data_IF_512299698986
#
_entry.id   IF_512299698986
#
_cell.length_a   1.000
_cell.length_b   1.000
_cell.length_c   1.000
_cell.angle_alpha   90.00
_cell.angle_beta   90.00
_cell.angle_gamma   90.00
#
_symmetry.space_group_name_H-M   'P 1'
#
loop_
_entity.id
_entity.type
_entity.pdbx_description
1 polymer ?
#
# COMPACT_ATOMS: atom_id res chain seq x y z
N UNK A 1 -21.35 -19.37 -28.47
CA UNK A 1 -21.78 -17.84 -28.82
C UNK A 1 -20.84 -17.56 -26.89
N UNK A 2 -19.64 -16.78 -27.36
CA UNK A 2 -19.23 -16.50 -26.05
C UNK A 2 -19.97 -15.73 -25.15
N UNK A 3 -19.87 -15.99 -23.47
CA UNK A 3 -20.51 -15.48 -23.00
C UNK A 3 -20.11 -13.93 -22.49
N UNK A 4 -20.61 -13.21 -22.27
CA UNK A 4 -19.40 -11.61 -21.90
C UNK A 4 -19.17 -11.65 -20.44
N UNK A 5 -18.22 -10.92 -20.77
CA UNK A 5 -17.07 -10.82 -19.52
C UNK A 5 -17.86 -9.78 -18.23
N UNK A 6 -17.76 -10.73 -17.09
CA UNK A 6 -18.38 -9.62 -15.68
C UNK A 6 -17.70 -8.36 -15.66
N UNK A 7 -18.33 -7.10 -15.73
CA UNK A 7 -17.75 -5.73 -15.24
C UNK A 7 -17.16 -6.02 -13.73
N UNK A 8 -16.08 -6.14 -13.26
CA UNK A 8 -16.12 -5.57 -12.12
C UNK A 8 -16.84 -4.29 -11.13
N UNK A 9 -17.85 -4.97 -10.50
CA UNK A 9 -18.72 -3.82 -9.85
C UNK A 9 -17.50 -2.95 -8.79
N UNK A 10 -16.49 -1.91 -8.98
CA UNK A 10 -15.16 -1.14 -8.35
C UNK A 10 -16.46 -0.61 -7.21
N UNK A 11 -16.95 -1.66 -6.25
CA UNK A 11 -17.25 -1.26 -5.05
C UNK A 11 -17.03 -0.07 -4.71
N UNK A 12 -17.86 0.76 -3.95
CA UNK A 12 -17.93 1.60 -3.12
C UNK A 12 -17.00 2.06 -2.15
N UNK A 13 -16.00 3.10 -2.54
CA UNK A 13 -14.78 2.80 -1.12
C UNK A 13 -15.56 3.86 -0.19
N UNK A 14 -14.51 4.04 0.96
CA UNK A 14 -14.93 4.71 1.86
C UNK A 14 -14.95 6.03 1.66
N UNK A 15 -15.85 7.33 1.54
CA UNK A 15 -15.89 8.19 1.50
C UNK A 15 -15.61 8.74 -0.22
N UNK A 16 -16.43 7.92 -1.06
CA UNK A 16 -16.07 8.09 -2.46
C UNK A 16 -17.70 7.72 -2.71
N UNK A 17 -18.02 8.66 -3.24
CA UNK A 17 -19.77 8.25 -4.03
C UNK A 17 -19.57 7.98 -5.68
N UNK A 18 -18.23 8.33 -5.99
CA UNK A 18 -17.63 8.81 -7.22
C UNK A 18 -17.03 7.19 -8.41
N UNK A 19 -16.60 6.66 -7.30
CA UNK A 19 -15.57 5.47 -8.21
C UNK A 19 -14.52 5.86 -8.65
N UNK A 20 -14.05 6.60 -7.94
CA UNK A 20 -12.72 7.17 -9.39
C UNK A 20 -11.46 6.36 -8.51
N UNK A 21 -10.82 6.06 -9.12
CA UNK A 21 -9.35 5.10 -9.18
C UNK A 21 -8.59 5.54 -7.94
N UNK A 22 -8.21 6.73 -8.04
CA UNK A 22 -7.31 7.33 -7.02
C UNK A 22 -8.27 7.72 -5.37
N UNK A 23 -8.85 7.91 -5.47
CA UNK A 23 -10.08 7.59 -4.03
C UNK A 23 -9.78 6.12 -3.55
N UNK A 24 -10.01 4.93 -4.52
CA UNK A 24 -9.74 3.68 -4.51
C UNK A 24 -8.49 3.48 -3.81
N UNK A 25 -7.38 4.29 -4.58
CA UNK A 25 -5.93 3.74 -3.96
C UNK A 25 -5.55 4.56 -2.48
N UNK A 26 -6.23 5.65 -2.97
CA UNK A 26 -5.83 6.83 -1.37
C UNK A 26 -6.50 6.45 -0.03
N UNK A 27 -7.32 5.35 -0.35
CA UNK A 27 -8.51 4.76 0.71
C UNK A 27 -7.29 3.71 1.46
N UNK A 28 -6.74 3.03 0.13
CA UNK A 28 -6.18 1.77 0.43
C UNK A 28 -5.21 2.28 1.58
N UNK A 29 -3.89 2.85 0.65
CA UNK A 29 -2.94 3.40 1.77
C UNK A 29 -3.25 4.25 2.73
N UNK A 30 -4.80 5.05 3.08
CA UNK A 30 -4.49 5.51 4.19
C UNK A 30 -4.71 4.62 5.05
N UNK A 31 -5.44 3.51 5.23
CA UNK A 31 -5.58 2.28 6.04
C UNK A 31 -4.36 2.40 7.25
N UNK A 32 -4.63 1.84 8.43
CA UNK A 32 -3.22 2.14 9.18
C UNK A 32 -2.38 0.71 8.53
N UNK A 33 -1.22 1.22 9.30
CA UNK A 33 -0.31 0.10 8.59
C UNK A 33 0.08 0.41 7.03
N UNK A 34 -0.66 -0.02 6.15
CA UNK A 34 -0.64 0.09 4.64
C UNK A 34 0.58 1.15 4.03
N UNK A 35 0.69 2.09 4.29
CA UNK A 35 1.80 2.93 3.47
C UNK A 35 3.01 3.00 4.29
N UNK A 36 3.17 2.37 5.66
CA UNK A 36 3.96 2.42 6.40
C UNK A 36 4.75 0.47 5.71
N UNK A 37 3.86 -0.03 5.42
CA UNK A 37 4.20 -1.50 4.88
C UNK A 37 4.93 -1.08 3.13
N UNK A 38 4.19 -0.62 2.62
CA UNK A 38 5.19 -0.21 1.54
C UNK A 38 6.24 0.58 1.18
N UNK A 39 6.33 1.04 2.09
CA UNK A 39 7.58 2.13 2.65
C UNK A 39 8.36 1.24 2.77
N UNK A 40 8.64 0.68 3.92
CA UNK A 40 9.50 -0.29 4.62
C UNK A 40 9.96 -1.18 3.53
N UNK A 41 9.57 -1.56 2.63
CA UNK A 41 9.80 -2.88 1.12
C UNK A 41 10.07 -2.12 0.25
N UNK A 42 10.37 -0.64 0.30
CA UNK A 42 10.98 -0.10 -1.21
C UNK A 42 12.64 0.02 -1.01
N UNK A 43 13.20 -0.72 0.17
CA UNK A 43 14.69 -0.85 0.25
C UNK A 43 14.76 -2.50 -0.34
N UNK A 44 13.81 -3.01 0.24
CA UNK A 44 14.75 -4.17 -0.30
C UNK A 44 13.36 -5.63 0.42
N UNK A 45 13.63 -7.07 0.10
CA UNK A 45 12.48 -7.39 0.36
C UNK A 45 12.50 -7.82 2.76
N UNK A 46 11.45 -7.70 2.76
CA UNK A 46 11.55 -8.15 4.27
C UNK A 46 10.40 -9.16 4.90
N UNK A 47 10.72 -9.84 5.70
CA UNK A 47 10.22 -11.10 6.25
C UNK A 47 8.75 -10.64 7.13
N UNK A 48 7.75 -11.21 7.19
CA UNK A 48 7.33 -10.81 8.37
C UNK A 48 7.23 -10.15 9.67
N UNK A 49 8.03 -10.93 10.00
CA UNK A 49 8.93 -10.60 11.35
C UNK A 49 9.48 -8.95 11.28
N UNK A 50 10.32 -9.09 10.13
CA UNK A 50 11.12 -7.85 9.90
C UNK A 50 9.60 -6.53 10.00
N UNK A 51 9.16 -6.86 8.91
CA UNK A 51 7.65 -5.81 8.86
C UNK A 51 6.98 -5.61 9.96
N UNK A 52 6.56 -6.33 10.76
CA UNK A 52 6.60 -6.28 12.27
C UNK A 52 7.11 -5.23 13.20
N UNK A 53 8.30 -5.46 13.44
CA UNK A 53 9.07 -4.26 13.87
C UNK A 53 9.68 -3.09 13.73
N UNK A 54 9.61 -3.10 12.12
CA UNK A 54 9.64 -1.68 11.39
C UNK A 54 8.20 -0.94 11.70
N UNK A 55 7.31 -1.86 12.03
CA UNK A 55 5.78 -0.89 11.92
C UNK A 55 5.26 -1.04 13.44
N UNK A 56 6.19 -0.86 14.76
CA UNK A 56 5.98 -0.79 16.10
C UNK A 56 5.38 -2.49 16.86
N UNK A 57 5.71 -3.14 16.12
CA UNK A 57 4.61 -4.19 16.62
C UNK A 57 3.38 -4.39 16.74
N UNK A 58 2.97 -4.08 15.83
CA UNK A 58 1.73 -4.17 15.02
C UNK A 58 1.19 -5.57 15.26
N UNK A 59 0.00 -5.37 15.39
CA UNK A 59 -0.33 -7.02 15.65
C UNK A 59 -0.27 -7.67 14.49
N UNK A 60 0.09 -9.10 14.52
CA UNK A 60 0.19 -10.42 13.51
C UNK A 60 -1.16 -10.32 12.23
N UNK A 61 -2.12 -10.48 13.20
CA UNK A 61 -3.69 -10.20 12.44
C UNK A 61 -3.86 -8.94 11.66
N UNK A 62 -3.24 -7.95 11.85
CA UNK A 62 -3.73 -6.56 11.25
C UNK A 62 -2.53 -6.52 10.17
N UNK A 63 -1.20 -7.04 10.58
CA UNK A 63 0.04 -7.00 9.35
C UNK A 63 -0.31 -7.71 8.50
N UNK A 64 -0.77 -9.22 8.51
CA UNK A 64 -1.41 -10.03 7.46
C UNK A 64 -2.62 -9.72 7.07
N UNK A 65 -3.52 -8.87 7.19
CA UNK A 65 -4.86 -8.52 6.80
C UNK A 65 -4.42 -7.80 5.70
N UNK A 66 -2.81 -6.93 6.05
CA UNK A 66 -2.54 -5.28 5.02
C UNK A 66 -1.68 -6.15 3.63
N UNK A 67 -0.93 -6.90 4.35
CA UNK A 67 -0.10 -6.95 3.25
C UNK A 67 -1.04 -8.35 2.23
N UNK A 68 -1.99 -8.73 2.74
CA UNK A 68 -3.30 -9.64 1.41
C UNK A 68 -4.14 -8.07 0.69
N UNK A 69 -4.28 -7.39 1.55
CA UNK A 69 -4.62 -6.53 0.66
C UNK A 69 -3.65 -6.02 -0.49
N UNK A 70 -2.78 -5.91 0.14
CA UNK A 70 -1.37 -5.11 -0.93
C UNK A 70 -1.25 -5.71 -1.82
N UNK A 71 -1.59 -7.70 -1.79
CA UNK A 71 -0.96 -8.35 -2.93
C UNK A 71 -2.51 -8.48 -3.29
N UNK A 72 -3.38 -8.31 -3.24
CA UNK A 72 -4.48 -8.22 -4.00
C UNK A 72 -4.33 -7.13 -4.76
N UNK A 73 -3.80 -6.24 -4.19
CA UNK A 73 -3.66 -4.78 -5.33
C UNK A 73 -2.88 -4.95 -6.17
N UNK A 74 -1.95 -5.78 -5.92
CA UNK A 74 -0.93 -6.26 -7.16
C UNK A 74 0.61 -5.48 -6.85
N UNK A 75 0.62 -4.46 -5.41
CA UNK A 75 1.32 -3.77 -5.22
C UNK A 75 2.80 -4.45 -4.22
N UNK A 76 2.51 -5.45 -3.43
CA UNK A 76 3.43 -6.60 -2.89
C UNK A 76 3.05 -8.20 -3.82
N UNK A 77 4.22 -8.61 -3.44
CA UNK A 77 4.07 -10.38 -3.86
C UNK A 77 5.00 -10.68 -2.45
N UNK A 78 4.91 -12.18 -2.44
CA UNK A 78 5.89 -13.05 -1.38
C UNK A 78 6.67 -13.69 -2.51
N UNK A 79 8.02 -13.71 -1.79
CA UNK A 79 8.88 -14.75 -2.53
C UNK A 79 9.08 -15.97 -1.39
N UNK A 80 9.36 -17.32 -2.01
CA UNK A 80 9.76 -18.15 -1.65
C UNK A 80 11.29 -18.11 -1.20
N UNK A 81 11.13 -17.62 0.01
CA UNK A 81 12.32 -17.61 1.43
C UNK A 81 13.27 -16.37 1.56
N UNK A 82 12.97 -15.30 0.43
CA UNK A 82 13.36 -13.89 0.72
C UNK A 82 11.96 -13.15 1.82
N UNK A 83 10.76 -13.64 1.52
CA UNK A 83 9.78 -12.92 2.20
C UNK A 83 9.14 -11.93 1.18
N UNK A 84 8.75 -10.81 1.91
CA UNK A 84 7.67 -9.26 1.27
C UNK A 84 8.52 -9.07 -0.02
N UNK A 85 8.19 -8.47 -1.11
CA UNK A 85 9.03 -7.90 -1.95
C UNK A 85 7.54 -6.52 -2.38
N UNK A 86 8.07 -5.21 -2.90
CA UNK A 86 7.24 -4.78 -4.40
C UNK A 86 7.25 -5.76 -5.24
N UNK A 87 6.25 -5.38 -5.73
CA UNK A 87 6.16 -5.50 -7.40
C UNK A 87 6.55 -4.20 -8.17
N UNK A 88 6.95 -4.51 -9.45
CA UNK A 88 7.30 -3.07 -10.24
C UNK A 88 6.43 -1.98 -10.15
N UNK A 89 4.43 -2.65 -10.24
CA UNK A 89 3.91 -1.90 -9.75
C UNK A 89 3.72 -0.85 -8.61
N UNK A 90 3.95 -2.19 -7.58
CA UNK A 90 4.25 -1.46 -6.06
C UNK A 90 5.66 -0.50 -5.91
N UNK A 91 6.15 -0.79 -6.42
CA UNK A 91 7.51 0.56 -6.77
C UNK A 91 7.45 1.49 -7.66
N UNK A 92 6.91 1.59 -8.66
CA UNK A 92 6.09 3.05 -9.36
C UNK A 92 5.20 3.70 -8.42
N UNK A 93 4.41 3.46 -7.72
CA UNK A 93 3.35 3.69 -6.51
C UNK A 93 4.82 4.52 -5.70
N UNK A 94 5.73 3.95 -5.23
CA UNK A 94 6.55 4.47 -4.32
C UNK A 94 7.71 5.90 -4.58
N UNK A 95 7.76 5.52 -6.11
CA UNK A 95 8.36 6.46 -7.01
C UNK A 95 7.52 8.00 -7.05
N UNK A 96 6.02 7.45 -7.31
CA UNK A 96 4.89 8.41 -7.23
C UNK A 96 4.56 9.63 -5.92
N UNK A 97 5.08 8.45 -4.55
CA UNK A 97 4.95 9.27 -3.63
C UNK A 97 6.38 9.69 -3.05
N UNK A 98 7.25 9.85 -3.75
CA UNK A 98 8.54 10.22 -2.88
C UNK A 98 8.43 12.07 -3.54
N UNK A 99 7.67 12.65 -3.97
CA UNK A 99 7.29 13.97 -4.62
C UNK A 99 6.31 14.54 -3.55
N UNK A 100 5.06 13.87 -3.04
CA UNK A 100 4.44 13.85 -2.47
C UNK A 100 5.10 13.78 -0.36
N UNK A 101 5.95 13.11 -0.41
CA UNK A 101 7.05 13.01 1.04
C UNK A 101 7.64 14.52 0.67
N UNK A 102 8.57 14.32 -0.17
CA UNK A 102 8.90 16.20 0.06
C UNK A 102 8.44 17.20 0.06
N UNK A 103 6.86 17.08 -0.30
CA UNK A 103 6.13 18.50 0.05
C UNK A 103 5.43 18.04 1.24
N UNK A 104 5.63 17.07 2.24
CA UNK A 104 5.01 17.20 3.35
C UNK A 104 6.07 17.11 4.20
N UNK A 105 7.57 16.88 3.85
CA UNK A 105 9.12 17.60 4.37
C UNK A 105 8.83 19.26 4.66
N UNK A 106 9.01 19.84 3.28
CA UNK A 106 8.93 21.56 3.05
C UNK A 106 7.70 21.72 4.13
N UNK A 107 6.67 21.15 4.10
CA UNK A 107 5.27 21.87 4.56
C UNK A 107 5.12 21.52 6.22
N UNK A 108 5.91 20.29 7.04
CA UNK A 108 6.12 20.50 8.09
C UNK A 108 7.44 21.60 8.77
N UNK A 109 8.49 21.83 8.24
CA UNK A 109 9.04 22.56 8.67
C UNK A 109 8.69 24.03 8.94
N UNK A 110 7.64 24.49 7.67
CA UNK A 110 7.00 25.63 7.89
C UNK A 110 5.67 25.73 8.81
N UNK A 111 5.50 24.78 9.24
CA UNK A 111 4.87 24.70 10.69
C UNK A 111 5.47 24.39 12.14
N UNK A 112 6.77 24.37 11.83
CA UNK A 112 7.55 24.24 12.99
C UNK A 112 8.69 25.35 13.32
N UNK A 113 8.05 26.66 12.80
CA UNK A 113 8.99 27.97 12.52
C UNK A 113 7.69 28.76 12.53
#
# INVERSE_FOLDING_TARGET
>A
MPKPATKTRQSAVRGSRTGRPIMALLDLLGRRWTLRIAWELRDGPLTSRALRTACDDASPTVMQARLSELREAGFVELLSGDGYHLTPLGRELMESFLPLHHFAERWSRRLAG
#
